data_IF_194898996004
#
_entry.id   IF_194898996004
#
_cell.length_a   1.000
_cell.length_b   1.000
_cell.length_c   1.000
_cell.angle_alpha   90.00
_cell.angle_beta   90.00
_cell.angle_gamma   90.00
#
_symmetry.space_group_name_H-M   'P 1'
#
loop_
_entity.id
_entity.type
_entity.pdbx_description
1 polymer ?
#
# COMPACT_ATOMS: atom_id res chain seq x y z
N UNK A 1 1.34 16.43 -17.24
CA UNK A 1 1.72 15.21 -16.43
C UNK A 1 2.09 13.89 -17.40
N UNK A 2 1.67 13.19 -18.53
CA UNK A 2 1.50 12.42 -19.57
C UNK A 2 2.95 12.26 -20.00
N UNK A 3 3.24 13.34 -20.96
CA UNK A 3 3.74 13.34 -21.69
C UNK A 3 5.50 13.30 -21.01
N UNK A 4 6.14 14.02 -20.32
CA UNK A 4 7.03 14.33 -19.73
C UNK A 4 7.46 12.63 -18.94
N UNK A 5 6.58 12.24 -18.12
CA UNK A 5 6.72 10.41 -17.61
C UNK A 5 6.93 9.99 -18.78
N UNK A 6 6.49 9.83 -19.70
CA UNK A 6 6.72 8.75 -20.37
C UNK A 6 7.99 9.04 -21.12
N UNK A 7 8.33 10.08 -21.12
CA UNK A 7 9.80 10.48 -22.61
C UNK A 7 10.95 9.65 -21.40
N UNK A 8 10.76 9.93 -19.95
CA UNK A 8 11.65 9.29 -18.57
C UNK A 8 11.34 7.80 -18.47
N UNK A 9 10.52 7.10 -19.09
CA UNK A 9 10.42 6.22 -19.19
C UNK A 9 10.80 5.01 -20.24
N UNK A 10 10.81 6.04 -21.31
CA UNK A 10 11.50 5.23 -22.54
C UNK A 10 12.86 5.69 -22.31
N UNK A 11 13.62 6.68 -21.83
CA UNK A 11 15.30 6.56 -21.39
C UNK A 11 15.43 5.53 -20.42
N UNK A 12 15.05 5.26 -19.45
CA UNK A 12 15.45 4.42 -18.48
C UNK A 12 14.74 2.55 -18.96
N UNK A 13 14.46 2.33 -19.59
CA UNK A 13 13.72 0.99 -19.71
C UNK A 13 14.02 0.77 -21.21
N UNK A 14 14.98 -0.55 -21.59
CA UNK A 14 15.28 -0.82 -22.63
C UNK A 14 13.68 -1.94 -23.44
N UNK A 15 13.76 -1.38 -24.80
CA UNK A 15 12.29 -2.01 -25.26
C UNK A 15 12.61 -3.24 -25.72
N UNK A 16 12.73 -4.20 -25.39
CA UNK A 16 12.78 -5.44 -25.48
C UNK A 16 11.48 -6.22 -25.83
N UNK A 17 11.08 -7.01 -27.23
CA UNK A 17 9.92 -7.64 -27.52
C UNK A 17 8.67 -6.79 -27.26
N UNK A 18 9.13 -5.43 -27.72
CA UNK A 18 7.48 -4.53 -27.93
C UNK A 18 6.80 -4.15 -26.30
N UNK A 19 7.15 -5.01 -25.43
CA UNK A 19 6.67 -4.57 -24.03
C UNK A 19 6.71 -3.54 -23.14
N UNK A 20 7.53 -2.28 -23.95
CA UNK A 20 7.49 -0.87 -23.41
C UNK A 20 6.59 -0.58 -23.94
N UNK A 21 5.68 -0.77 -25.12
CA UNK A 21 4.57 0.05 -25.75
C UNK A 21 3.49 -0.56 -25.58
N UNK A 22 3.10 -2.08 -25.23
CA UNK A 22 2.64 -2.59 -24.10
C UNK A 22 2.19 -1.56 -22.76
N UNK A 23 3.40 -1.59 -22.02
CA UNK A 23 3.30 -0.73 -20.80
C UNK A 23 2.85 0.76 -21.01
N UNK A 24 3.45 1.37 -21.90
CA UNK A 24 2.96 2.43 -22.25
C UNK A 24 1.40 3.02 -22.67
N UNK A 25 0.85 2.16 -23.59
CA UNK A 25 -0.73 1.96 -23.48
C UNK A 25 -1.30 1.45 -22.35
N UNK A 26 -0.92 0.75 -21.33
CA UNK A 26 -1.61 0.86 -20.38
C UNK A 26 -1.35 2.32 -19.58
N UNK A 27 0.21 2.86 -19.40
CA UNK A 27 -0.10 3.78 -18.54
C UNK A 27 -0.52 4.93 -19.22
N UNK A 28 -1.04 4.98 -20.08
CA UNK A 28 -1.34 6.44 -20.66
C UNK A 28 -3.33 6.18 -20.18
N UNK A 29 -3.68 4.96 -20.41
CA UNK A 29 -5.28 4.84 -19.67
C UNK A 29 -5.36 5.46 -18.24
N UNK A 30 -4.58 4.53 -17.87
CA UNK A 30 -3.73 4.56 -15.62
C UNK A 30 -3.69 5.72 -15.59
N UNK A 31 -3.25 6.79 -16.11
CA UNK A 31 -2.68 8.04 -15.64
C UNK A 31 -4.16 8.90 -15.25
N UNK A 32 -5.09 8.46 -16.18
CA UNK A 32 -6.20 9.47 -15.82
C UNK A 32 -7.65 8.50 -14.47
N UNK A 33 -6.80 7.55 -13.85
CA UNK A 33 -7.13 7.28 -12.84
C UNK A 33 -6.66 7.66 -11.61
N UNK A 34 -5.68 8.99 -11.89
CA UNK A 34 -4.96 9.47 -10.90
C UNK A 34 -5.61 10.39 -9.89
N UNK A 35 -6.36 11.02 -10.39
CA UNK A 35 -7.15 12.26 -9.93
C UNK A 35 -8.22 11.86 -9.04
N UNK A 36 -9.15 10.53 -9.41
CA UNK A 36 -9.33 10.03 -8.96
C UNK A 36 -9.07 9.16 -7.05
N UNK A 37 -7.48 8.67 -7.77
CA UNK A 37 -6.97 7.98 -6.59
C UNK A 37 -6.47 8.81 -5.63
N UNK A 38 -6.45 9.89 -5.99
CA UNK A 38 -5.51 11.23 -5.11
C UNK A 38 -6.47 11.47 -4.15
N UNK A 39 -8.04 12.05 -4.64
CA UNK A 39 -9.24 11.92 -3.76
C UNK A 39 -9.62 11.04 -2.98
N UNK A 40 -9.43 9.89 -3.15
CA UNK A 40 -9.88 8.70 -2.67
C UNK A 40 -8.74 8.55 -1.21
N UNK A 41 -7.45 9.08 -1.54
CA UNK A 41 -5.88 8.79 -0.57
C UNK A 41 -6.66 10.20 0.25
N UNK A 42 -6.83 11.25 0.01
CA UNK A 42 -7.29 12.14 0.59
C UNK A 42 -8.28 11.80 1.27
N UNK A 43 -9.64 11.40 1.25
CA UNK A 43 -11.19 11.59 1.74
C UNK A 43 -10.54 10.35 2.82
N UNK A 44 -9.80 9.00 2.18
CA UNK A 44 -9.74 8.04 3.33
C UNK A 44 -8.29 8.19 4.50
N UNK A 45 -7.76 9.01 4.34
CA UNK A 45 -6.97 9.66 5.29
C UNK A 45 -7.96 10.31 6.44
N UNK A 46 -8.85 11.26 5.77
CA UNK A 46 -9.83 11.93 6.77
C UNK A 46 -10.83 11.06 7.69
N UNK A 47 -11.09 9.86 6.90
CA UNK A 47 -11.84 8.61 7.69
C UNK A 47 -11.47 7.80 8.53
N UNK A 48 -9.96 7.52 8.11
CA UNK A 48 -9.18 6.88 9.02
C UNK A 48 -9.06 7.95 10.57
N UNK A 49 -8.67 9.29 9.96
CA UNK A 49 -8.06 10.33 11.13
C UNK A 49 -10.16 10.86 12.36
N UNK A 50 -10.91 10.52 11.55
CA UNK A 50 -12.36 10.62 11.76
C UNK A 50 -12.86 9.14 12.62
N UNK A 51 -11.54 7.76 13.05
CA UNK A 51 -11.67 6.42 13.45
C UNK A 51 -12.63 5.63 12.96
N UNK A 52 -13.05 5.86 11.32
CA UNK A 52 -13.82 5.26 10.81
C UNK A 52 -12.95 4.49 9.72
N UNK A 53 -12.45 3.57 10.18
CA UNK A 53 -11.56 2.45 9.53
C UNK A 53 -12.82 1.54 8.85
N UNK A 54 -13.88 1.54 8.89
CA UNK A 54 -15.10 0.41 8.31
C UNK A 54 -15.58 1.14 7.05
N UNK A 55 -15.65 2.40 6.46
CA UNK A 55 -15.93 2.71 5.54
C UNK A 55 -14.99 2.70 4.40
N UNK A 56 -13.68 2.89 4.15
CA UNK A 56 -12.61 2.70 3.63
C UNK A 56 -12.86 1.30 3.41
N UNK A 57 -12.56 0.42 4.30
CA UNK A 57 -12.26 -1.27 4.04
C UNK A 57 -13.97 -1.29 3.00
N UNK A 58 -15.04 -1.29 3.44
CA UNK A 58 -15.83 -1.62 2.64
C UNK A 58 -15.96 -1.08 0.77
N UNK A 59 -15.37 -0.02 0.57
CA UNK A 59 -14.76 1.46 -0.15
C UNK A 59 -13.57 0.28 -1.10
N UNK A 60 -12.92 -0.14 -0.66
CA UNK A 60 -11.59 -1.14 -1.59
C UNK A 60 -11.99 -2.70 -1.73
N UNK A 61 -13.18 -3.12 -0.99
CA UNK A 61 -13.97 -4.17 -1.32
C UNK A 61 -14.33 -4.23 -2.70
N UNK A 62 -15.56 -3.61 -2.42
CA UNK A 62 -15.83 -2.78 -4.05
C UNK A 62 -15.30 -2.62 -5.22
N UNK A 63 -13.80 -1.64 -4.90
CA UNK A 63 -13.11 -1.12 -6.29
C UNK A 63 -12.70 -2.71 -6.41
N UNK A 64 -12.39 -3.22 -5.82
CA UNK A 64 -11.70 -4.67 -6.27
C UNK A 64 -12.81 -5.41 -7.13
N UNK A 65 -13.98 -5.46 -6.53
CA UNK A 65 -14.97 -6.12 -7.01
C UNK A 65 -15.24 -5.92 -8.34
N UNK A 66 -15.58 -4.74 -8.13
CA UNK A 66 -15.60 -3.91 -9.59
C UNK A 66 -14.44 -3.55 -11.08
N UNK A 67 -13.47 -3.64 -10.52
CA UNK A 67 -11.93 -3.97 -10.99
C UNK A 67 -11.97 -5.14 -11.59
N UNK A 68 -12.16 -6.32 -10.89
CA UNK A 68 -12.62 -8.05 -11.21
C UNK A 68 -13.62 -7.94 -12.33
N UNK A 69 -14.60 -7.47 -12.23
CA UNK A 69 -15.77 -7.40 -12.75
C UNK A 69 -15.47 -6.59 -14.36
N UNK A 70 -15.26 -5.27 -14.40
CA UNK A 70 -14.80 -4.77 -15.71
C UNK A 70 -13.73 -5.37 -16.08
N UNK A 71 -12.48 -5.71 -15.72
CA UNK A 71 -11.44 -6.33 -16.17
C UNK A 71 -12.02 -7.94 -17.28
N UNK A 72 -12.65 -8.67 -16.29
CA UNK A 72 -12.87 -9.71 -17.24
C UNK A 72 -13.82 -9.88 -18.32
N UNK A 73 -14.78 -8.32 -18.10
CA UNK A 73 -16.06 -8.29 -19.39
C UNK A 73 -15.04 -7.83 -20.26
N UNK A 74 -14.25 -6.44 -20.47
CA UNK A 74 -13.50 -6.35 -21.18
C UNK A 74 -12.36 -7.21 -21.94
N UNK A 75 -11.89 -7.79 -20.86
CA UNK A 75 -10.56 -8.92 -21.46
C UNK A 75 -11.26 -9.99 -22.53
N UNK A 76 -12.31 -10.53 -21.79
CA UNK A 76 -13.19 -11.79 -22.55
C UNK A 76 -14.07 -11.25 -23.60
N UNK A 77 -15.02 -10.16 -23.06
CA UNK A 77 -16.00 -9.92 -24.04
C UNK A 77 -15.86 -9.01 -25.42
N UNK A 78 -15.07 -8.11 -24.67
CA UNK A 78 -14.58 -6.95 -25.81
C UNK A 78 -13.17 -7.44 -26.79
N UNK A 79 -12.37 -8.45 -26.41
CA UNK A 79 -11.39 -9.10 -26.72
C UNK A 79 -9.78 -7.51 -26.73
N UNK A 80 -10.26 -7.51 -25.34
CA UNK A 80 -9.30 -6.04 -25.31
C UNK A 80 -8.05 -6.57 -24.57
N UNK A 81 -6.93 -6.57 -24.64
CA UNK A 81 -5.88 -7.80 -23.96
C UNK A 81 -5.47 -6.61 -22.83
N UNK A 82 -4.39 -6.01 -22.51
CA UNK A 82 -3.56 -4.83 -21.64
C UNK A 82 -4.71 -3.75 -21.52
N UNK A 83 -4.75 -3.21 -22.51
CA UNK A 83 -5.95 -1.97 -22.44
C UNK A 83 -7.16 -2.62 -21.86
N UNK A 84 -8.09 -3.47 -22.01
CA UNK A 84 -8.93 -3.88 -21.14
C UNK A 84 -8.80 -3.88 -19.54
N UNK A 85 -7.67 -4.11 -19.39
CA UNK A 85 -7.51 -4.60 -17.26
C UNK A 85 -7.26 -2.89 -17.00
N UNK A 86 -6.67 -2.11 -18.51
CA UNK A 86 -6.69 -0.52 -17.81
C UNK A 86 -7.62 0.18 -17.59
N UNK A 87 -8.80 -0.28 -18.44
CA UNK A 87 -9.73 0.68 -18.84
C UNK A 87 -10.77 0.07 -17.24
N UNK A 88 -10.43 -1.35 -16.96
CA UNK A 88 -11.07 -1.71 -15.80
C UNK A 88 -10.65 -1.31 -14.41
N UNK A 89 -9.87 -1.27 -14.10
CA UNK A 89 -8.93 -0.38 -12.97
C UNK A 89 -9.42 1.33 -13.46
N UNK A 90 -9.26 1.85 -14.60
CA UNK A 90 -10.00 3.09 -14.61
C UNK A 90 -11.28 3.32 -13.95
N UNK A 91 -12.58 2.55 -14.60
CA UNK A 91 -13.77 2.57 -13.96
C UNK A 91 -13.63 2.22 -12.58
N UNK A 92 -13.09 1.30 -11.79
CA UNK A 92 -13.34 1.17 -10.62
C UNK A 92 -12.68 1.79 -9.66
N UNK A 93 -11.46 2.69 -10.08
CA UNK A 93 -11.31 4.24 -9.38
C UNK A 93 -12.13 4.96 -9.40
N UNK A 94 -12.73 5.59 -10.53
CA UNK A 94 -13.86 6.39 -10.69
C UNK A 94 -14.88 6.07 -9.78
N UNK A 95 -15.54 5.06 -9.84
CA UNK A 95 -16.76 3.98 -8.81
C UNK A 95 -16.24 4.62 -7.39
N UNK A 96 -15.18 3.94 -7.20
CA UNK A 96 -14.33 4.03 -6.11
C UNK A 96 -14.58 5.88 -5.24
N UNK A 97 -14.33 6.45 -5.98
CA UNK A 97 -14.18 7.81 -5.97
C UNK A 97 -15.79 8.56 -5.47
N UNK A 98 -16.52 8.02 -5.97
CA UNK A 98 -17.59 8.61 -6.44
C UNK A 98 -18.54 7.98 -4.99
N UNK A 99 -18.26 6.58 -5.40
CA UNK A 99 -18.85 5.76 -3.64
C UNK A 99 -18.52 6.68 -2.36
N UNK A 100 -17.02 6.82 -1.76
CA UNK A 100 -16.31 7.67 -1.01
C UNK A 100 -17.13 8.81 -0.87
N UNK A 101 -17.34 9.78 -2.07
CA UNK A 101 -18.29 10.63 -1.58
C UNK A 101 -19.28 10.69 -1.25
N UNK A 102 -19.97 10.02 -1.97
CA UNK A 102 -21.61 9.74 -1.21
C UNK A 102 -22.27 9.10 0.22
N UNK A 103 -20.84 7.57 0.57
CA UNK A 103 -21.18 7.76 2.12
C UNK A 103 -20.34 8.93 3.01
N UNK A 104 -19.34 9.80 2.38
CA UNK A 104 -18.96 10.61 3.04
C UNK A 104 -20.40 11.65 3.50
N UNK A 105 -20.99 12.15 2.54
CA UNK A 105 -22.35 12.93 2.23
C UNK A 105 -23.14 12.10 3.39
N UNK A 106 -23.47 11.08 3.26
CA UNK A 106 -24.83 10.61 4.03
C UNK A 106 -23.95 10.21 5.27
N UNK A 107 -23.49 10.08 5.83
CA UNK A 107 -22.51 10.06 7.12
C UNK A 107 -22.12 11.58 7.72
N UNK A 108 -21.59 12.15 7.31
CA UNK A 108 -20.89 13.33 7.33
C UNK A 108 -21.92 15.13 6.72
N UNK A 109 -22.45 14.19 5.64
CA UNK A 109 -22.69 15.48 5.34
C UNK A 109 -23.16 17.09 6.34
N UNK A 110 -23.51 17.22 7.72
CA UNK A 110 -23.82 18.15 8.16
C UNK A 110 -22.82 18.40 8.66
N UNK A 111 -21.23 17.90 8.41
CA UNK A 111 -19.94 18.51 9.10
C UNK A 111 -19.77 19.58 7.88
N UNK A 112 -20.28 20.03 6.06
CA UNK A 112 -20.12 20.80 5.27
C UNK A 112 -20.58 22.19 5.65
N UNK A 113 -20.72 22.32 6.60
CA UNK A 113 -21.12 23.60 7.06
C UNK A 113 -20.01 23.98 7.72
N UNK A 114 -18.68 23.27 8.02
CA UNK A 114 -17.45 24.07 8.43
C UNK A 114 -16.80 23.69 6.85
N UNK A 115 -16.58 23.35 5.95
CA UNK A 115 -15.80 23.80 4.57
C UNK A 115 -15.76 25.11 4.51
N UNK A 116 -14.43 25.46 4.87
CA UNK A 116 -13.80 26.96 4.34
C UNK A 116 -12.81 27.08 3.53
N UNK A 117 -12.84 26.78 2.00
CA UNK A 117 -11.82 26.70 1.17
C UNK A 117 -10.42 27.97 1.43
N UNK A 118 -11.27 29.09 1.70
CA UNK A 118 -10.15 30.01 2.11
C UNK A 118 -8.77 29.61 3.12
N UNK A 119 -9.81 29.21 4.30
CA UNK A 119 -8.46 28.69 5.36
C UNK A 119 -8.44 27.53 4.90
N UNK A 120 -8.53 26.65 4.25
CA UNK A 120 -7.93 25.58 3.72
C UNK A 120 -6.39 25.72 3.13
N UNK A 121 -6.86 26.93 2.25
CA UNK A 121 -5.66 27.06 1.22
C UNK A 121 -4.43 28.27 1.48
N UNK A 122 -5.17 28.46 3.22
CA UNK A 122 -3.57 29.17 4.14
C UNK A 122 -2.68 28.72 4.05
N UNK A 123 -1.41 29.55 3.01
CA UNK A 123 0.22 29.22 2.46
C UNK A 123 0.57 28.95 4.12
N UNK A 124 0.00 29.40 5.41
CA UNK A 124 1.16 29.38 6.68
C UNK A 124 0.57 28.22 7.47
N UNK A 125 -0.52 27.82 7.23
CA UNK A 125 -1.56 25.96 8.22
C UNK A 125 -0.93 25.05 6.76
N UNK A 126 -0.50 25.32 5.39
CA UNK A 126 -0.04 24.22 4.36
C UNK A 126 1.36 24.21 4.69
N UNK A 127 2.12 25.20 4.95
CA UNK A 127 3.51 25.12 5.07
C UNK A 127 3.88 24.16 6.34
N UNK A 128 2.90 24.32 7.81
CA UNK A 128 2.66 23.46 8.78
C UNK A 128 2.81 21.90 8.74
N UNK A 129 1.85 21.63 7.52
CA UNK A 129 1.27 20.54 7.29
C UNK A 129 2.35 19.83 6.55
N UNK A 130 2.64 20.49 5.53
CA UNK A 130 3.63 19.81 5.33
C UNK A 130 4.91 19.44 5.30
N UNK A 131 5.63 20.89 6.69
CA UNK A 131 6.67 20.39 7.43
C UNK A 131 6.25 18.81 8.41
N UNK A 132 4.86 18.59 8.86
CA UNK A 132 5.48 17.50 9.92
C UNK A 132 5.67 16.62 8.44
N UNK A 133 4.50 16.38 7.47
CA UNK A 133 4.26 14.96 6.93
C UNK A 133 5.81 14.87 5.85
N UNK A 134 6.78 15.87 6.04
CA UNK A 134 8.29 15.81 5.36
C UNK A 134 8.75 14.59 5.59
N UNK A 135 9.05 14.31 7.10
CA UNK A 135 9.32 13.27 7.65
C UNK A 135 9.13 11.69 7.13
N UNK A 136 8.19 11.59 7.23
CA UNK A 136 7.19 10.55 6.61
C UNK A 136 7.23 10.32 5.03
N UNK A 137 7.66 11.27 4.48
CA UNK A 137 7.58 11.65 3.06
C UNK A 137 8.60 10.77 3.05
N UNK A 138 9.94 11.90 3.37
CA UNK A 138 11.27 11.21 3.55
C UNK A 138 11.52 9.74 3.81
N UNK A 139 11.18 9.24 4.51
CA UNK A 139 10.84 7.89 5.26
C UNK A 139 10.59 6.65 3.94
N UNK A 140 9.48 7.16 3.59
CA UNK A 140 9.17 6.28 2.39
C UNK A 140 9.37 6.19 1.86
N UNK A 141 10.28 7.20 0.72
CA UNK A 141 10.68 7.91 -0.47
C UNK A 141 12.21 6.61 -0.02
N UNK A 142 13.08 6.76 0.84
CA UNK A 142 14.31 6.25 1.50
C UNK A 142 13.45 4.40 0.96
N UNK A 143 12.77 3.93 1.81
CA UNK A 143 12.37 2.64 2.12
C UNK A 143 11.95 2.05 0.32
N UNK A 144 11.55 3.36 -0.10
CA UNK A 144 10.99 2.96 -1.25
C UNK A 144 12.31 2.63 -2.76
N UNK A 145 13.06 3.72 -2.17
CA UNK A 145 14.72 3.24 -3.03
C UNK A 145 15.57 1.96 -2.50
N UNK A 146 15.24 1.88 -1.22
CA UNK A 146 16.17 0.68 -0.30
C UNK A 146 15.77 -0.80 -1.23
N UNK A 147 14.06 -0.63 -1.30
CA UNK A 147 13.11 -1.95 -1.74
C UNK A 147 13.60 -2.01 -3.27
N UNK A 148 13.35 -0.99 -3.78
CA UNK A 148 14.02 -1.63 -5.30
C UNK A 148 15.18 -1.32 -5.57
N UNK A 149 16.01 -0.58 -5.22
CA UNK A 149 17.73 -0.83 -5.07
C UNK A 149 17.82 -2.88 -4.95
N UNK A 150 17.44 -3.23 -3.54
CA UNK A 150 17.33 -4.87 -3.84
C UNK A 150 17.02 -5.56 -4.88
N UNK A 151 15.67 -4.73 -5.53
CA UNK A 151 15.01 -5.62 -6.61
C UNK A 151 15.89 -5.45 -7.50
N UNK A 152 16.85 -4.59 -8.06
CA UNK A 152 17.73 -4.55 -9.36
C UNK A 152 19.10 -4.82 -8.82
N UNK A 153 19.62 -5.11 -7.62
CA UNK A 153 20.38 -5.75 -7.21
C UNK A 153 20.20 -7.47 -7.52
N UNK A 154 19.06 -7.90 -6.74
CA UNK A 154 18.82 -8.92 -7.08
C UNK A 154 18.94 -9.56 -8.44
N UNK A 155 18.10 -8.68 -9.38
CA UNK A 155 18.10 -8.85 -10.88
C UNK A 155 19.27 -8.84 -11.52
N UNK A 156 20.28 -9.01 -10.87
CA UNK A 156 21.66 -9.03 -11.34
C UNK A 156 22.16 -10.16 -11.15
N UNK A 157 21.61 -10.89 -10.05
CA UNK A 157 22.45 -12.39 -9.32
C UNK A 157 22.00 -13.10 -10.63
N UNK A 158 22.54 -14.25 -10.69
CA UNK A 158 22.64 -15.53 -11.27
C UNK A 158 21.28 -16.68 -10.97
N UNK A 159 20.68 -17.34 -11.82
CA UNK A 159 19.38 -17.88 -11.44
C UNK A 159 20.01 -19.13 -10.60
N UNK A 160 19.29 -19.88 -9.93
CA UNK A 160 17.94 -19.60 -8.79
C UNK A 160 17.68 -18.40 -7.82
N UNK A 161 18.89 -17.61 -7.30
CA UNK A 161 19.01 -16.49 -6.23
C UNK A 161 18.44 -15.68 -6.26
N UNK A 162 17.88 -15.31 -8.00
CA UNK A 162 16.87 -14.17 -7.79
C UNK A 162 15.58 -14.42 -7.73
N UNK A 163 15.46 -15.42 -7.92
CA UNK A 163 13.66 -15.89 -7.53
C UNK A 163 13.64 -16.07 -6.46
N UNK A 164 14.46 -16.76 -5.24
CA UNK A 164 14.37 -17.12 -4.31
C UNK A 164 14.14 -15.57 -3.44
N UNK A 165 15.25 -14.42 -3.69
CA UNK A 165 15.20 -13.35 -3.17
C UNK A 165 13.91 -12.43 -3.42
N UNK A 166 13.15 -12.62 -4.77
CA UNK A 166 11.78 -12.55 -4.89
C UNK A 166 10.87 -13.19 -4.01
N UNK A 167 10.47 -14.52 -4.11
CA UNK A 167 9.61 -15.31 -2.65
C UNK A 167 10.19 -14.93 -1.40
N UNK A 168 11.37 -14.23 -0.96
CA UNK A 168 11.69 -13.90 0.33
C UNK A 168 10.48 -12.34 0.56
N UNK A 169 11.02 -11.88 -0.66
CA UNK A 169 10.12 -10.43 -0.40
C UNK A 169 9.29 -9.90 -0.32
N UNK A 170 8.38 -11.47 -1.30
CA UNK A 170 6.56 -11.32 -1.12
C UNK A 170 6.41 -11.73 0.30
N UNK A 171 7.03 -12.72 0.86
CA UNK A 171 6.64 -13.04 1.77
C UNK A 171 6.71 -11.74 3.55
N UNK A 172 8.03 -11.02 3.03
CA UNK A 172 8.12 -9.71 3.60
C UNK A 172 7.07 -8.93 3.30
N UNK A 173 7.12 -8.63 2.52
CA UNK A 173 5.27 -7.70 2.00
C UNK A 173 4.49 -8.33 2.06
N UNK A 174 3.89 -9.00 2.40
CA UNK A 174 2.71 -9.70 3.13
C UNK A 174 2.97 -9.70 4.65
N UNK A 175 3.58 -9.73 5.22
CA UNK A 175 3.99 -9.29 6.61
C UNK A 175 3.87 -8.05 6.63
N UNK A 176 4.59 -7.11 6.15
CA UNK A 176 4.33 -5.67 6.47
C UNK A 176 2.91 -4.69 6.14
N UNK A 177 2.38 -5.73 5.27
CA UNK A 177 0.76 -4.97 5.22
C UNK A 177 -0.32 -5.17 5.95
N UNK A 178 0.45 -6.38 6.76
CA UNK A 178 -0.71 -6.30 8.29
C UNK A 178 -0.16 -5.26 9.43
N UNK A 179 1.65 -5.21 9.48
CA UNK A 179 2.02 -4.05 10.39
C UNK A 179 1.48 -2.92 9.95
N UNK A 180 1.22 -2.60 8.48
CA UNK A 180 0.64 -1.44 7.88
C UNK A 180 -0.53 -1.11 8.47
N UNK A 181 -1.19 -1.97 8.53
CA UNK A 181 -2.63 -1.62 8.97
C UNK A 181 -2.41 -1.35 10.76
N UNK A 182 -1.85 -1.83 11.44
CA UNK A 182 -1.55 -1.69 12.98
C UNK A 182 -0.97 -0.30 12.80
N UNK A 183 -0.15 0.15 12.18
CA UNK A 183 0.87 1.54 11.66
C UNK A 183 -0.03 3.05 11.87
N UNK A 184 -1.39 2.61 10.92
CA UNK A 184 -2.56 3.38 10.81
C UNK A 184 -3.43 3.65 11.62
N UNK A 185 -4.00 2.33 12.49
CA UNK A 185 -4.49 2.70 13.65
C UNK A 185 -3.56 3.20 15.09
N UNK A 186 -2.61 2.97 15.02
CA UNK A 186 -1.64 4.09 16.12
C UNK A 186 -1.49 5.29 15.34
N UNK A 187 -1.37 5.44 14.34
CA UNK A 187 -1.18 6.88 13.83
C UNK A 187 -2.60 8.02 14.42
N UNK A 188 -3.43 6.90 13.97
CA UNK A 188 -5.22 7.60 14.27
C UNK A 188 -5.40 7.79 15.97
N UNK A 189 -5.43 6.64 16.69
CA UNK A 189 -5.29 6.77 17.84
C UNK A 189 -4.60 7.99 18.89
N UNK A 190 -3.70 7.30 18.16
CA UNK A 190 -1.79 8.41 19.12
C UNK A 190 -2.46 9.94 18.91
N UNK A 191 -2.77 10.34 17.55
CA UNK A 191 -3.48 11.44 17.36
C UNK A 191 -4.67 11.80 17.77
N UNK A 192 -5.62 10.86 17.78
CA UNK A 192 -6.84 11.42 18.83
C UNK A 192 -6.33 12.20 20.32
N UNK A 193 -5.81 11.02 20.82
CA UNK A 193 -5.27 11.10 22.77
C UNK A 193 -4.65 11.91 22.75
N UNK A 194 -3.60 12.60 22.23
CA UNK A 194 -2.50 13.55 22.19
C UNK A 194 -3.49 15.16 21.66
N UNK A 195 -3.95 15.18 20.52
CA UNK A 195 -5.04 16.06 20.47
C UNK A 195 -5.83 16.32 21.72
N UNK A 196 -6.35 15.81 22.41
CA UNK A 196 -7.21 15.69 23.45
C UNK A 196 -6.30 15.51 24.60
N UNK A 197 -5.34 16.25 24.50
CA UNK A 197 -4.18 15.76 25.61
C UNK A 197 -4.77 14.70 26.95
N UNK A 198 -5.11 13.82 26.70
CA UNK A 198 -5.41 12.60 27.33
C UNK A 198 -4.14 11.62 27.59
N UNK A 199 -2.94 11.80 28.05
CA UNK A 199 -1.37 11.21 28.53
C UNK A 199 -1.65 10.00 29.15
N UNK A 200 -3.20 9.32 29.70
CA UNK A 200 -3.29 8.20 30.03
C UNK A 200 -3.80 6.84 29.38
N UNK A 201 -4.89 7.57 28.50
CA UNK A 201 -5.31 6.98 26.90
C UNK A 201 -4.09 6.94 26.06
N UNK A 202 -3.71 7.39 26.14
CA UNK A 202 -1.98 7.56 25.10
C UNK A 202 -1.47 6.27 25.06
N UNK A 203 -0.74 6.49 26.63
CA UNK A 203 -0.01 5.19 27.04
C UNK A 203 -0.87 3.90 27.13
N UNK A 204 -1.98 3.75 26.93
CA UNK A 204 -2.69 2.50 27.03
C UNK A 204 -2.86 2.08 25.73
N UNK A 205 -3.51 3.06 24.68
CA UNK A 205 -3.26 2.96 23.45
C UNK A 205 -2.04 2.34 22.97
N UNK A 206 -0.74 3.01 23.29
CA UNK A 206 0.66 2.54 22.81
C UNK A 206 0.75 0.80 23.38
N UNK A 207 0.70 0.89 24.50
CA UNK A 207 0.75 -0.50 24.92
C UNK A 207 0.27 -1.49 24.28
N UNK A 208 -0.79 -1.02 24.59
CA UNK A 208 -1.87 -2.26 23.53
C UNK A 208 -1.84 -2.25 21.98
N UNK A 209 -1.50 -1.40 21.17
CA UNK A 209 -0.75 -1.50 19.96
C UNK A 209 0.34 -2.33 19.98
N UNK A 210 1.37 -1.90 20.88
CA UNK A 210 2.66 -3.03 21.01
C UNK A 210 2.54 -4.43 21.28
N UNK A 211 1.45 -4.72 22.16
CA UNK A 211 1.01 -5.91 22.49
C UNK A 211 0.31 -6.99 21.71
N UNK A 212 -0.39 -6.21 20.77
CA UNK A 212 -0.87 -6.76 19.50
C UNK A 212 -0.33 -7.00 18.39
N UNK A 213 0.96 -6.18 18.07
CA UNK A 213 1.67 -6.32 17.07
C UNK A 213 3.12 -7.47 17.29
N UNK A 214 3.28 -7.53 18.62
CA UNK A 214 4.13 -8.69 19.46
C UNK A 214 3.38 -9.79 19.23
N UNK A 215 2.08 -9.77 19.26
CA UNK A 215 1.00 -11.12 19.46
C UNK A 215 1.14 -11.79 17.60
N UNK A 216 0.79 -10.51 16.75
CA UNK A 216 1.20 -10.96 15.36
C UNK A 216 2.17 -11.23 14.89
N UNK A 217 3.23 -10.63 15.49
CA UNK A 217 4.37 -11.50 14.62
C UNK A 217 4.67 -12.41 15.70
N UNK A 218 4.38 -12.81 16.36
CA UNK A 218 4.99 -14.41 17.24
C UNK A 218 3.69 -15.34 16.19
N UNK A 219 2.63 -14.87 15.87
CA UNK A 219 1.97 -15.64 15.23
C UNK A 219 1.97 -15.74 13.45
N UNK A 220 2.46 -14.86 12.92
CA UNK A 220 3.53 -15.00 11.68
C UNK A 220 4.63 -16.14 11.86
N UNK A 221 5.96 -15.77 12.45
CA UNK A 221 6.98 -16.44 13.59
C UNK A 221 6.51 -18.01 13.45
N UNK A 222 5.43 -18.28 13.87
CA UNK A 222 5.01 -19.65 14.12
C UNK A 222 4.08 -20.27 12.76
N UNK A 223 3.79 -19.39 11.77
CA UNK A 223 3.11 -19.84 10.73
C UNK A 223 4.64 -19.91 9.94
N UNK A 224 5.56 -19.22 9.24
CA UNK A 224 6.53 -19.54 8.77
C UNK A 224 7.32 -20.82 9.29
N UNK A 225 7.44 -21.12 10.67
CA UNK A 225 8.07 -22.25 11.14
C UNK A 225 7.86 -23.28 10.55
N UNK A 226 6.27 -23.44 10.88
CA UNK A 226 5.65 -24.86 10.31
C UNK A 226 5.20 -24.89 8.81
N UNK A 227 4.90 -23.88 8.65
CA UNK A 227 4.39 -23.51 7.43
C UNK A 227 5.10 -23.11 6.12
N UNK A 228 6.38 -22.56 6.24
CA UNK A 228 6.96 -21.78 5.22
C UNK A 228 7.26 -22.33 3.93
N UNK A 229 7.58 -23.93 3.87
CA UNK A 229 7.59 -24.68 2.56
C UNK A 229 6.20 -24.45 2.27
N UNK A 230 5.14 -24.85 2.97
CA UNK A 230 4.08 -24.83 2.08
C UNK A 230 3.55 -23.25 1.65
N UNK A 231 3.84 -22.40 2.46
CA UNK A 231 3.57 -20.88 1.53
C UNK A 231 4.37 -20.98 0.92
N UNK A 232 5.87 -21.06 0.13
CA UNK A 232 6.54 -21.16 -0.76
C UNK A 232 6.28 -22.02 -2.23
N UNK A 233 5.04 -23.24 -1.80
CA UNK A 233 4.95 -23.74 -2.67
C UNK A 233 3.41 -23.36 -3.33
N UNK A 234 2.83 -22.26 -2.41
CA UNK A 234 1.82 -21.80 -2.74
C UNK A 234 1.80 -20.15 -3.99
N UNK A 235 3.38 -19.88 -4.10
CA UNK A 235 4.10 -18.90 -4.53
C UNK A 235 4.65 -19.43 -5.86
N UNK A 236 5.43 -21.14 -6.22
CA UNK A 236 5.67 -21.15 -7.20
C UNK A 236 5.87 -23.19 -7.07
N UNK A 237 6.08 -23.36 -8.10
CA UNK A 237 5.83 -24.58 -8.52
C UNK A 237 7.06 -25.60 -8.78
N UNK A 238 8.38 -24.56 -8.58
CA UNK A 238 9.81 -24.77 -9.14
C UNK A 238 10.35 -25.09 -7.90
N UNK A 239 10.42 -26.49 -7.85
CA UNK A 239 11.13 -27.60 -6.54
C UNK A 239 12.48 -27.16 -5.91
N UNK A 240 13.54 -26.51 -7.39
CA UNK A 240 15.05 -26.29 -7.13
C UNK A 240 14.58 -24.91 -6.59
N UNK A 241 13.62 -23.71 -6.33
CA UNK A 241 13.85 -22.46 -6.16
C UNK A 241 13.58 -22.90 -5.06
N UNK A 242 12.94 -23.78 -3.80
CA UNK A 242 11.98 -23.87 -2.75
C UNK A 242 13.45 -24.56 -1.74
N UNK A 243 14.10 -25.80 -2.86
CA UNK A 243 14.99 -26.32 -2.15
C UNK A 243 15.95 -24.70 -1.78
N UNK A 244 16.61 -24.33 -2.27
CA UNK A 244 17.24 -23.12 -2.48
C UNK A 244 16.87 -21.81 -1.32
N UNK A 245 15.47 -21.80 -1.41
CA UNK A 245 15.00 -20.40 -0.49
C UNK A 245 14.96 -21.27 1.00
N UNK A 246 15.07 -22.76 1.30
CA UNK A 246 15.77 -23.49 2.58
C UNK A 246 16.24 -22.87 3.18
N UNK A 247 17.35 -22.74 2.70
CA UNK A 247 19.07 -21.93 3.30
C UNK A 247 18.22 -20.77 4.08
N UNK A 248 17.74 -19.69 3.00
CA UNK A 248 17.48 -18.64 3.72
C UNK A 248 16.16 -18.41 4.64
N UNK A 249 15.58 -19.28 5.13
CA UNK A 249 14.01 -19.01 5.80
C UNK A 249 14.69 -19.02 7.32
N UNK A 250 15.73 -18.72 7.66
CA UNK A 250 16.05 -18.68 8.64
C UNK A 250 15.81 -16.71 9.23
N UNK A 251 15.90 -16.33 8.07
CA UNK A 251 15.63 -15.05 7.92
C UNK A 251 14.54 -14.17 7.59
N UNK A 252 13.55 -15.18 7.36
CA UNK A 252 11.73 -14.95 6.94
C UNK A 252 11.96 -14.75 8.86
N UNK A 253 12.24 -15.95 9.41
CA UNK A 253 11.45 -16.19 11.04
C UNK A 253 11.85 -14.93 11.67
N UNK A 254 13.05 -13.64 11.37
CA UNK A 254 13.56 -13.21 12.15
C UNK A 254 13.28 -11.83 11.82
N UNK A 255 11.96 -11.64 10.76
CA UNK A 255 11.78 -10.32 10.23
C UNK A 255 10.99 -9.99 11.40
N UNK A 256 9.72 -10.66 11.16
CA UNK A 256 8.71 -10.35 12.36
C UNK A 256 9.18 -9.74 13.78
N UNK A 257 9.76 -10.50 14.20
CA UNK A 257 10.13 -10.54 15.56
C UNK A 257 10.90 -8.89 15.74
N UNK A 258 11.86 -8.68 14.75
CA UNK A 258 12.92 -7.45 14.95
C UNK A 258 11.97 -6.38 13.92
N UNK A 259 11.38 -6.51 13.54
CA UNK A 259 10.71 -5.39 12.46
C UNK A 259 9.27 -5.02 12.63
N UNK A 260 8.50 -5.75 13.72
CA UNK A 260 7.44 -5.24 14.44
C UNK A 260 7.43 -4.01 14.78
N UNK A 261 8.06 -3.59 15.84
CA UNK A 261 8.56 -2.55 16.29
C UNK A 261 9.01 -1.26 15.27
N UNK A 262 9.78 -1.65 14.42
CA UNK A 262 9.80 -0.25 13.51
C UNK A 262 8.80 0.09 12.91
N UNK A 263 7.86 -1.03 12.30
CA UNK A 263 6.49 -0.70 11.96
C UNK A 263 5.30 -0.05 12.72
N UNK A 264 5.66 -0.24 13.91
CA UNK A 264 4.52 -0.08 14.99
C UNK A 264 5.02 1.77 15.55
N UNK A 265 6.39 1.92 15.67
CA UNK A 265 6.88 2.96 15.92
C UNK A 265 6.86 4.31 14.83
N UNK A 266 6.90 3.76 13.86
CA UNK A 266 6.50 4.43 11.99
C UNK A 266 4.85 5.29 12.61
N UNK A 267 3.84 4.59 12.73
CA UNK A 267 2.35 4.94 13.60
C UNK A 267 2.59 6.19 14.68
N UNK A 268 3.75 5.58 15.64
CA UNK A 268 3.64 6.48 17.20
C UNK A 268 4.06 8.06 17.24
N UNK A 269 5.06 8.28 16.44
CA UNK A 269 5.89 8.95 16.08
C UNK A 269 5.67 10.09 15.29
#
# INVERSE_FOLDING_TARGET
LQYPISLLTRSFIENKNGVLDLGLRYFFILIWAAPATLGMYALKGWLIGMQDSKTPMYIAIMINLVNIFFSLLFVIKFKMKIEGVAYGTLIAQYSGLITTIVFWQIKYGKLKKYFNLKESINWHKMKLFFKVNSDIFLRTCCLILVTTYFTIASSKMEYPILAVNALLMQLFTLFSYFMDGFAYASESLCGKYYGAKDGKNLRKSIKYILSWGLGISLVFMVLYFFFGENLLRLLTDKEHIIMAAKDYMGWVLLIPLTGFVAFLYDGIL
#
